data_IF_748539742018
#
_entry.id   IF_748539742018
#
_cell.length_a   1.000
_cell.length_b   1.000
_cell.length_c   1.000
_cell.angle_alpha   90.00
_cell.angle_beta   90.00
_cell.angle_gamma   90.00
#
_symmetry.space_group_name_H-M   'P 1'
#
loop_
_entity.id
_entity.type
_entity.pdbx_description
1 polymer ?
#
# COMPACT_ATOMS: atom_id res chain seq x y z
N UNK A 1 -22.17 -3.25 42.14
CA UNK A 1 -21.45 -2.95 41.49
C UNK A 1 -20.31 -3.62 40.45
N UNK A 2 -20.70 -4.40 39.73
CA UNK A 2 -19.55 -5.36 39.14
C UNK A 2 -19.05 -4.65 37.78
N UNK A 3 -20.43 -4.44 37.20
CA UNK A 3 -20.53 -4.47 35.74
C UNK A 3 -19.69 -3.55 35.15
N UNK A 4 -19.02 -2.34 35.49
CA UNK A 4 -17.85 -1.69 34.83
C UNK A 4 -16.43 -2.06 34.90
N UNK A 5 -16.33 -3.06 35.47
CA UNK A 5 -15.04 -3.86 35.40
C UNK A 5 -15.11 -5.16 34.12
N UNK A 6 -15.99 -5.42 33.94
CA UNK A 6 -16.24 -6.34 32.78
C UNK A 6 -16.17 -5.54 31.71
N UNK A 7 -17.50 -4.30 31.60
CA UNK A 7 -17.03 -3.47 30.14
C UNK A 7 -15.60 -3.10 30.07
N UNK A 8 -14.96 -2.74 31.24
CA UNK A 8 -13.29 -2.05 30.87
C UNK A 8 -12.64 -3.36 29.82
N UNK A 9 -12.43 -4.65 30.94
CA UNK A 9 -11.63 -5.76 30.24
C UNK A 9 -12.27 -6.48 29.15
N UNK A 10 -13.68 -5.81 28.36
CA UNK A 10 -13.94 -6.30 27.26
C UNK A 10 -13.46 -5.69 26.09
N UNK A 11 -13.32 -4.11 26.36
CA UNK A 11 -12.65 -3.06 25.33
C UNK A 11 -11.35 -3.50 25.26
N UNK A 12 -10.63 -3.43 26.64
CA UNK A 12 -9.46 -3.57 26.46
C UNK A 12 -8.93 -4.72 25.40
N UNK A 13 -9.25 -5.92 25.58
CA UNK A 13 -9.17 -7.36 24.58
C UNK A 13 -9.77 -7.19 23.38
N UNK A 14 -10.88 -6.05 22.90
CA UNK A 14 -11.51 -5.78 21.83
C UNK A 14 -9.96 -4.87 21.09
N UNK A 15 -8.98 -3.29 22.20
CA UNK A 15 -8.40 -3.06 21.61
C UNK A 15 -7.64 -3.72 20.95
N UNK A 16 -6.86 -4.55 21.63
CA UNK A 16 -5.78 -5.32 21.30
C UNK A 16 -5.35 -6.14 19.77
N UNK A 17 -7.11 -7.05 19.98
CA UNK A 17 -7.40 -7.13 18.23
C UNK A 17 -7.37 -6.48 17.20
N UNK A 18 -8.04 -4.77 17.46
CA UNK A 18 -7.75 -4.20 16.38
C UNK A 18 -6.55 -3.11 16.81
N UNK A 19 -5.43 -3.14 17.42
CA UNK A 19 -4.53 -2.85 17.07
C UNK A 19 -3.61 -3.01 16.15
N UNK A 20 -3.60 -1.67 15.34
CA UNK A 20 -2.73 -1.89 14.14
C UNK A 20 -1.49 -2.78 13.97
N UNK A 21 -1.12 -3.45 13.20
CA UNK A 21 0.12 -4.33 13.21
C UNK A 21 1.49 -3.37 13.77
N UNK A 22 1.87 -3.54 14.45
CA UNK A 22 3.17 -2.54 14.91
C UNK A 22 4.11 -2.75 13.93
N UNK A 23 4.36 -1.60 13.05
CA UNK A 23 5.49 -1.93 12.00
C UNK A 23 4.83 -1.83 10.34
N UNK A 24 5.38 -1.10 10.05
CA UNK A 24 5.35 -1.21 8.25
C UNK A 24 5.94 -3.04 8.08
N UNK A 25 5.37 -3.92 7.25
CA UNK A 25 6.26 -5.03 7.10
C UNK A 25 7.56 -5.07 6.16
N UNK A 26 8.68 -4.75 6.64
CA UNK A 26 9.94 -4.92 6.01
C UNK A 26 9.24 -5.44 4.07
N UNK A 27 8.92 -6.26 3.95
CA UNK A 27 8.14 -6.60 2.47
C UNK A 27 7.87 -4.91 1.68
N UNK A 28 7.45 -4.04 2.21
CA UNK A 28 6.42 -3.06 2.20
C UNK A 28 7.93 -2.18 1.51
N UNK A 29 8.83 -1.61 2.58
CA UNK A 29 9.98 -1.04 2.42
C UNK A 29 10.63 -1.88 1.23
N UNK A 30 10.76 -2.77 1.03
CA UNK A 30 11.21 -3.79 -0.33
C UNK A 30 10.92 -3.25 -1.38
N UNK A 31 9.61 -3.41 -1.78
CA UNK A 31 8.93 -3.27 -2.54
C UNK A 31 8.40 -2.01 -3.30
N UNK A 32 8.77 -0.97 -1.99
CA UNK A 32 8.48 0.39 -2.60
C UNK A 32 10.11 1.24 -3.27
N UNK A 33 11.01 0.29 -2.75
CA UNK A 33 12.29 0.47 -3.08
C UNK A 33 12.71 -0.43 -4.80
N UNK A 34 11.83 -1.32 -4.75
CA UNK A 34 11.83 -2.08 -6.34
C UNK A 34 10.58 -1.13 -7.29
N UNK A 35 10.03 -0.60 -6.90
CA UNK A 35 8.89 0.25 -7.42
C UNK A 35 10.06 1.80 -8.06
N UNK A 36 10.34 1.99 -7.07
CA UNK A 36 11.08 3.24 -7.51
C UNK A 36 12.49 3.02 -8.23
N UNK A 37 13.44 1.90 -8.21
CA UNK A 37 13.90 1.55 -9.79
C UNK A 37 13.15 1.26 -11.31
N UNK A 38 11.97 0.64 -11.24
CA UNK A 38 10.91 0.63 -11.93
C UNK A 38 10.91 1.82 -13.01
N UNK A 39 10.12 2.81 -11.76
CA UNK A 39 10.11 4.39 -12.10
C UNK A 39 11.22 5.04 -13.26
N UNK A 40 12.32 4.18 -12.25
CA UNK A 40 13.91 5.04 -12.47
C UNK A 40 14.14 4.69 -14.55
N UNK A 41 13.95 3.35 -14.70
CA UNK A 41 13.85 2.85 -15.98
C UNK A 41 12.82 3.21 -16.56
N UNK A 42 11.73 3.80 -16.37
CA UNK A 42 10.74 4.03 -17.15
C UNK A 42 10.69 5.66 -17.46
N UNK A 43 11.54 6.18 -16.97
CA UNK A 43 12.07 7.94 -16.61
C UNK A 43 13.09 7.92 -17.85
N UNK A 44 14.29 6.85 -18.14
CA UNK A 44 15.13 6.86 -18.87
C UNK A 44 14.85 6.21 -19.96
N UNK A 45 14.01 5.58 -20.38
CA UNK A 45 13.20 5.28 -21.43
C UNK A 45 12.43 5.97 -22.37
N UNK A 46 11.67 6.82 -21.34
CA UNK A 46 10.97 8.20 -21.76
C UNK A 46 11.46 9.39 -22.35
N UNK A 47 12.65 9.30 -21.64
CA UNK A 47 13.96 10.48 -22.31
C UNK A 47 14.28 10.10 -23.42
N UNK A 48 14.82 9.07 -23.64
CA UNK A 48 15.05 8.25 -24.78
C UNK A 48 14.51 8.60 -26.01
N UNK A 49 13.06 8.20 -25.95
CA UNK A 49 12.21 8.17 -26.81
C UNK A 49 11.55 9.45 -27.24
N UNK A 50 11.82 10.91 -26.17
CA UNK A 50 11.65 11.80 -26.59
C UNK A 50 12.39 12.86 -27.21
N UNK A 51 13.79 12.60 -26.97
CA UNK A 51 15.10 12.73 -27.60
C UNK A 51 15.45 11.91 -29.15
N UNK A 52 14.32 11.09 -29.57
CA UNK A 52 14.22 10.39 -30.72
C UNK A 52 15.28 9.15 -30.86
N UNK A 53 16.23 8.77 -29.62
CA UNK A 53 17.46 8.12 -29.41
C UNK A 53 16.71 7.19 -29.18
N UNK A 54 15.59 6.75 -28.81
CA UNK A 54 15.08 5.50 -28.44
C UNK A 54 13.77 4.94 -28.93
N UNK A 55 13.82 3.54 -28.60
CA UNK A 55 12.65 2.75 -29.47
C UNK A 55 11.33 2.79 -28.69
N UNK A 56 10.51 3.09 -29.29
CA UNK A 56 9.02 3.87 -28.49
C UNK A 56 8.60 2.52 -27.81
N UNK A 57 8.82 1.05 -28.70
CA UNK A 57 8.54 0.20 -27.96
C UNK A 57 9.07 -0.03 -26.54
N UNK A 58 10.19 -0.16 -26.36
CA UNK A 58 10.89 0.08 -25.18
C UNK A 58 10.11 1.28 -24.13
N UNK A 59 9.68 1.85 -24.15
CA UNK A 59 8.92 2.54 -23.07
C UNK A 59 7.19 1.74 -22.77
N UNK A 60 6.54 1.42 -24.20
CA UNK A 60 5.72 0.68 -23.72
C UNK A 60 5.57 -0.46 -22.94
N UNK A 61 7.16 -0.86 -23.69
CA UNK A 61 7.15 -1.86 -22.18
C UNK A 61 7.79 -2.19 -20.63
N UNK A 62 8.00 -1.14 -20.92
CA UNK A 62 8.53 -0.28 -19.35
C UNK A 62 7.21 -0.03 -18.98
N UNK A 63 5.95 0.82 -19.63
CA UNK A 63 5.21 1.12 -18.56
C UNK A 63 4.11 -0.04 -18.58
N UNK A 64 4.20 -1.20 -19.16
CA UNK A 64 3.09 -2.55 -19.09
C UNK A 64 4.03 -2.82 -17.51
N UNK A 65 5.25 -3.10 -17.38
CA UNK A 65 5.77 -4.05 -16.17
C UNK A 65 5.77 -2.67 -15.28
N UNK A 66 5.08 -1.49 -15.06
CA UNK A 66 4.92 -0.53 -14.15
C UNK A 66 3.20 -0.70 -13.53
N UNK A 67 2.34 -1.16 -14.34
CA UNK A 67 0.96 -1.35 -14.02
C UNK A 67 0.82 -2.47 -13.55
N UNK A 68 1.75 -3.20 -13.86
CA UNK A 68 1.67 -4.70 -12.65
C UNK A 68 1.70 -4.01 -11.32
N UNK A 69 3.33 -3.18 -10.85
CA UNK A 69 3.24 -2.85 -9.53
C UNK A 69 1.84 -1.61 -8.63
N UNK A 70 1.42 -1.09 -9.84
CA UNK A 70 0.24 -0.07 -9.79
C UNK A 70 -1.02 -0.55 -9.55
N UNK A 71 -1.20 -1.72 -9.95
CA UNK A 71 -2.11 -2.80 -9.08
C UNK A 71 -2.28 -3.14 -7.62
N UNK A 72 -1.22 -3.44 -7.18
CA UNK A 72 -0.50 -3.62 -5.81
C UNK A 72 -0.96 -2.64 -5.12
N UNK A 73 -0.65 -1.17 -5.37
CA UNK A 73 -0.56 -0.23 -4.62
C UNK A 73 -2.10 0.19 -4.48
N UNK A 74 -2.91 0.09 -6.11
CA UNK A 74 -4.28 0.24 -5.86
C UNK A 74 -4.92 -1.10 -4.46
N UNK A 75 -4.48 -1.96 -4.49
CA UNK A 75 -5.32 -3.05 -3.64
C UNK A 75 -4.75 -2.83 -2.10
N UNK A 76 -3.04 -2.25 -2.06
CA UNK A 76 -3.14 -1.75 -0.61
C UNK A 76 -3.51 -0.55 -0.27
N UNK A 77 -4.02 0.21 -1.24
CA UNK A 77 -4.94 1.50 -0.54
C UNK A 77 -6.37 1.30 -0.06
N UNK A 78 -7.00 0.32 -1.08
CA UNK A 78 -8.34 -0.04 -0.62
C UNK A 78 -8.75 -0.77 0.69
N UNK A 79 -7.61 -1.79 1.03
CA UNK A 79 -7.22 -2.25 1.94
C UNK A 79 -7.05 -1.45 3.38
N UNK A 80 -6.44 -0.25 3.08
CA UNK A 80 -6.02 0.79 4.19
C UNK A 80 -7.40 1.60 4.36
N UNK A 81 -8.24 1.83 3.07
CA UNK A 81 -9.77 2.54 3.32
C UNK A 81 -10.82 1.67 4.24
N UNK A 82 -10.69 0.35 3.45
CA UNK A 82 -11.92 -0.82 4.21
C UNK A 82 -11.23 -0.98 5.93
N UNK A 83 -10.06 -0.98 6.20
CA UNK A 83 -9.60 -1.34 7.38
C UNK A 83 -10.03 0.25 8.56
N UNK A 84 -9.83 1.59 7.78
CA UNK A 84 -10.63 2.71 8.12
C UNK A 84 -11.82 2.75 8.74
N UNK A 85 -12.49 2.43 7.45
CA UNK A 85 -14.29 2.09 7.13
C UNK A 85 -14.73 1.21 8.43
N UNK A 86 -14.26 0.07 8.97
CA UNK A 86 -14.70 -0.92 9.74
C UNK A 86 -14.17 -0.25 11.06
N UNK A 87 -13.22 0.58 11.56
CA UNK A 87 -12.93 1.28 12.76
C UNK A 87 -14.01 2.43 12.60
N UNK A 88 -14.29 2.93 11.82
CA UNK A 88 -15.86 4.00 12.08
C UNK A 88 -17.13 3.55 12.23
N UNK A 89 -17.20 2.10 11.70
CA UNK A 89 -18.59 1.30 12.07
C UNK A 89 -18.55 0.49 13.23
N UNK A 90 -17.57 0.71 13.82
CA UNK A 90 -18.18 0.05 15.57
C UNK A 90 -18.56 1.17 16.30
N UNK A 91 -19.54 0.80 16.53
CA UNK A 91 -20.50 1.52 17.79
C UNK A 91 -19.76 1.37 18.92
N UNK A 92 -19.81 2.75 19.44
CA UNK A 92 -19.03 2.86 20.80
C UNK A 92 -20.28 2.13 21.72
#
# INVERSE_FOLDING_TARGET
MITSSIAATAYDRARQAVSPAEGLPQGVTTAASDFAKVMEQVDHAATGAMTGQGDTHDLVQSIAQAEIALETVVAIRDKVVEAYQEILRMPV
#
